data_IF_450012162365
#
_entry.id   IF_450012162365
#
_cell.length_a   1.000
_cell.length_b   1.000
_cell.length_c   1.000
_cell.angle_alpha   90.00
_cell.angle_beta   90.00
_cell.angle_gamma   90.00
#
_symmetry.space_group_name_H-M   'P 1'
#
loop_
_entity.id
_entity.type
_entity.pdbx_description
1 polymer ?
#
# COMPACT_ATOMS: atom_id res chain seq x y z
N UNK A 1 -6.58 25.31 15.96
CA UNK A 1 -7.17 24.71 14.67
C UNK A 1 -7.91 26.10 13.91
N UNK A 2 -6.74 26.14 12.87
CA UNK A 2 -7.04 27.46 12.14
C UNK A 2 -8.39 27.17 11.22
N UNK A 3 -8.89 28.84 11.06
CA UNK A 3 -10.36 28.39 10.34
C UNK A 3 -10.04 28.26 8.96
N UNK A 4 -10.70 27.06 8.19
CA UNK A 4 -10.62 27.16 6.61
C UNK A 4 -11.77 27.94 6.09
N UNK A 5 -10.91 28.16 4.76
CA UNK A 5 -11.98 29.13 4.26
C UNK A 5 -13.45 28.03 3.92
N UNK A 6 -14.37 29.27 4.06
CA UNK A 6 -16.00 28.88 3.96
C UNK A 6 -16.34 29.09 2.43
N UNK A 7 -16.75 28.07 1.59
CA UNK A 7 -16.90 28.23 0.41
C UNK A 7 -18.60 28.03 0.13
N UNK A 8 -19.18 28.73 -0.19
CA UNK A 8 -20.75 28.89 -0.21
C UNK A 8 -21.29 27.36 -1.08
N UNK A 9 -20.91 26.07 -1.73
CA UNK A 9 -21.46 25.45 -2.26
C UNK A 9 -20.96 23.82 -2.24
N UNK A 10 -20.10 24.05 -1.05
CA UNK A 10 -18.86 22.61 -0.27
C UNK A 10 -19.17 21.89 0.65
N UNK A 11 -19.77 20.76 0.54
CA UNK A 11 -19.98 19.99 1.68
C UNK A 11 -18.65 19.45 1.64
N UNK A 12 -17.84 19.87 2.54
CA UNK A 12 -16.42 19.41 2.99
C UNK A 12 -16.88 17.70 3.86
N UNK A 13 -16.48 16.79 2.68
CA UNK A 13 -16.62 14.94 3.16
C UNK A 13 -15.29 15.54 4.17
N UNK A 14 -15.23 14.27 5.46
CA UNK A 14 -14.54 14.47 6.33
C UNK A 14 -13.88 13.27 6.39
N UNK A 15 -12.78 12.41 6.13
CA UNK A 15 -12.41 11.26 6.18
C UNK A 15 -12.71 10.44 7.47
N UNK A 16 -13.23 9.35 7.23
CA UNK A 16 -13.99 8.81 8.49
C UNK A 16 -13.33 8.36 9.65
N UNK A 17 -12.02 8.80 9.73
CA UNK A 17 -10.54 9.39 10.65
C UNK A 17 -9.53 9.80 10.36
N UNK A 18 -8.98 10.07 11.53
CA UNK A 18 -7.74 10.99 11.27
C UNK A 18 -6.14 10.32 11.11
N UNK A 19 -5.64 10.75 10.03
CA UNK A 19 -4.45 10.18 9.56
C UNK A 19 -3.87 9.46 10.88
N UNK A 20 -3.25 8.19 10.72
CA UNK A 20 -2.81 7.28 11.59
C UNK A 20 -3.63 7.17 13.07
N UNK A 21 -4.71 7.48 12.88
CA UNK A 21 -5.78 7.29 14.38
C UNK A 21 -6.73 6.21 14.03
N UNK A 22 -6.31 5.21 13.78
CA UNK A 22 -7.57 4.01 13.88
C UNK A 22 -8.87 4.00 14.18
N UNK A 23 -10.01 3.06 13.72
CA UNK A 23 -10.86 3.07 14.36
C UNK A 23 -10.84 2.02 15.93
N UNK A 24 -11.33 2.33 16.55
CA UNK A 24 -11.12 1.55 17.97
C UNK A 24 -11.18 0.54 17.77
N UNK A 25 -10.65 -0.55 18.62
CA UNK A 25 -10.49 -2.37 18.07
C UNK A 25 -10.08 -2.79 17.03
N UNK A 26 -9.62 -1.56 16.06
CA UNK A 26 -8.60 -2.23 15.09
C UNK A 26 -7.56 -2.85 15.10
N UNK A 27 -6.66 -2.83 16.12
CA UNK A 27 -5.73 -3.56 16.57
C UNK A 27 -6.05 -4.93 16.87
N UNK A 28 -6.91 -5.23 17.41
CA UNK A 28 -7.34 -6.41 18.11
C UNK A 28 -8.27 -7.40 16.64
N UNK A 29 -9.12 -6.67 16.02
CA UNK A 29 -8.92 -7.40 14.98
C UNK A 29 -8.43 -7.33 13.83
N UNK A 30 -7.22 -6.74 13.55
CA UNK A 30 -6.01 -7.14 12.77
C UNK A 30 -5.39 -8.41 13.22
N UNK A 31 -5.22 -8.27 14.93
CA UNK A 31 -4.73 -9.35 15.41
C UNK A 31 -5.78 -10.78 15.08
N UNK A 32 -7.13 -10.82 15.23
CA UNK A 32 -8.20 -11.97 14.74
C UNK A 32 -7.79 -12.30 13.23
N UNK A 33 -7.69 -11.64 12.50
CA UNK A 33 -7.65 -11.76 11.17
C UNK A 33 -6.73 -12.63 10.77
N UNK A 34 -4.99 -12.26 11.11
CA UNK A 34 -4.03 -12.88 11.19
C UNK A 34 -3.63 -14.30 12.06
N UNK A 35 -4.40 -14.14 12.97
CA UNK A 35 -4.78 -15.53 13.81
C UNK A 35 -5.08 -16.33 12.75
N UNK A 36 -6.31 -15.81 12.15
CA UNK A 36 -7.12 -17.04 11.28
C UNK A 36 -6.10 -17.34 9.87
N UNK A 37 -5.35 -16.43 9.71
CA UNK A 37 -5.05 -16.27 8.54
C UNK A 37 -3.67 -17.52 8.70
N UNK A 38 -2.55 -16.93 9.72
CA UNK A 38 -1.83 -18.72 10.32
C UNK A 38 -2.74 -19.90 10.65
N UNK A 39 -3.49 -19.84 11.14
CA UNK A 39 -4.29 -21.37 11.66
C UNK A 39 -4.85 -21.64 10.61
N UNK A 40 -5.17 -21.13 9.28
CA UNK A 40 -5.64 -21.47 8.31
C UNK A 40 -5.20 -22.12 7.15
N UNK A 41 -3.82 -21.45 6.85
CA UNK A 41 -2.92 -21.38 5.53
C UNK A 41 -1.49 -22.45 6.00
N UNK A 42 -1.97 -22.85 7.31
CA UNK A 42 -0.32 -23.17 8.36
C UNK A 42 1.02 -22.15 7.64
N UNK A 43 0.63 -21.35 6.87
CA UNK A 43 2.28 -20.95 6.52
C UNK A 43 1.76 -19.49 6.70
N UNK A 44 2.95 -18.61 6.93
CA UNK A 44 3.07 -17.17 7.20
C UNK A 44 2.95 -16.31 6.06
N UNK A 45 2.10 -16.36 5.14
CA UNK A 45 1.54 -15.79 3.79
C UNK A 45 0.44 -14.64 3.65
N UNK A 46 0.85 -13.34 3.36
CA UNK A 46 0.28 -12.55 3.41
C UNK A 46 0.55 -11.80 2.34
N UNK A 47 -0.81 -11.75 1.03
CA UNK A 47 -0.24 -11.01 0.12
C UNK A 47 -0.65 -9.54 0.64
N UNK A 48 -0.28 -8.84 -1.09
CA UNK A 48 -1.25 -7.46 -1.06
C UNK A 48 -2.87 -7.49 -0.95
N UNK A 49 -3.27 -8.50 -1.90
CA UNK A 49 -5.05 -8.64 -2.16
C UNK A 49 -5.49 -8.84 -0.80
N UNK A 50 -4.74 -10.08 0.24
CA UNK A 50 -5.34 -10.09 1.48
C UNK A 50 -5.40 -9.19 2.80
N UNK A 51 -3.77 -8.15 1.97
CA UNK A 51 -3.82 -7.00 3.16
C UNK A 51 -5.13 -5.76 2.90
N UNK A 52 -5.89 -5.80 1.47
CA UNK A 52 -6.48 -5.17 0.93
C UNK A 52 -7.75 -5.32 1.62
N UNK A 53 -8.48 -6.55 1.33
CA UNK A 53 -9.26 -7.39 1.61
C UNK A 53 -9.58 -7.08 3.38
N UNK A 54 -8.82 -7.32 4.12
CA UNK A 54 -8.52 -7.08 5.37
C UNK A 54 -9.02 -5.93 6.20
N UNK A 55 -8.14 -5.28 5.23
CA UNK A 55 -7.86 -3.56 5.80
C UNK A 55 -9.44 -3.00 5.47
N UNK A 56 -9.79 -3.57 4.58
CA UNK A 56 -11.57 -2.87 3.91
C UNK A 56 -12.90 -3.41 4.76
N UNK A 57 -12.76 -4.92 5.01
CA UNK A 57 -13.49 -5.24 6.66
C UNK A 57 -13.19 -4.55 7.77
N UNK A 58 -11.76 -4.14 8.49
CA UNK A 58 -11.29 -4.20 9.15
C UNK A 58 -12.39 -1.94 9.70
N UNK A 59 -12.21 -1.59 8.49
CA UNK A 59 -12.40 0.23 8.42
C UNK A 59 -14.03 -0.02 7.78
N UNK A 60 -14.54 -1.02 7.67
CA UNK A 60 -16.04 -0.68 6.72
C UNK A 60 -15.77 -0.46 5.78
N UNK A 61 -15.35 -0.08 5.15
CA UNK A 61 -14.90 -0.30 3.33
C UNK A 61 -15.36 -1.19 2.64
N UNK A 62 -15.62 -0.98 1.09
CA UNK A 62 -15.41 -1.81 0.00
C UNK A 62 -14.05 -2.28 -0.48
N UNK A 63 -13.85 -3.46 -0.81
CA UNK A 63 -12.56 -3.91 -1.92
C UNK A 63 -13.39 -4.20 -3.18
N UNK A 64 -12.53 -3.32 -3.58
CA UNK A 64 -12.19 -3.94 -5.30
C UNK A 64 -11.08 -3.68 -6.13
N UNK A 65 -10.79 -4.37 -7.11
CA UNK A 65 -10.17 -4.68 -8.09
C UNK A 65 -9.42 -3.27 -8.42
N UNK A 66 -8.39 -2.89 -8.87
CA UNK A 66 -7.95 -1.62 -8.80
C UNK A 66 -7.14 -1.89 -10.14
N UNK A 67 -6.97 -0.64 -10.96
CA UNK A 67 -6.20 -0.81 -11.94
C UNK A 67 -5.01 0.06 -11.96
N UNK A 68 -5.01 0.70 -10.86
CA UNK A 68 -4.03 1.82 -10.62
C UNK A 68 -3.03 1.36 -9.65
N UNK A 69 -3.77 0.79 -8.88
CA UNK A 69 -3.42 -0.04 -7.16
C UNK A 69 -3.90 1.56 -6.17
N UNK A 70 -4.38 2.47 -6.36
CA UNK A 70 -4.28 3.68 -5.36
C UNK A 70 -6.06 3.12 -4.80
N UNK A 71 -6.53 3.06 -5.79
CA UNK A 71 -8.35 3.22 -5.04
C UNK A 71 -8.88 1.39 -4.41
N UNK A 72 -8.48 0.49 -4.61
CA UNK A 72 -8.64 -0.63 -4.32
C UNK A 72 -9.78 -1.08 -3.43
N UNK A 73 -9.78 0.09 -2.40
CA UNK A 73 -10.29 0.16 -0.77
C UNK A 73 -11.25 1.38 -1.12
N UNK A 74 -12.77 1.48 -0.92
CA UNK A 74 -13.37 2.74 -0.85
C UNK A 74 -13.95 2.60 0.12
N UNK A 75 -14.71 3.82 0.94
CA UNK A 75 -15.64 4.18 1.40
C UNK A 75 -16.03 5.44 1.06
N UNK A 76 -17.17 5.74 0.36
CA UNK A 76 -17.76 7.15 0.18
C UNK A 76 -16.94 7.92 -0.75
N UNK A 77 -16.37 9.23 -0.53
CA UNK A 77 -15.40 9.92 -0.56
C UNK A 77 -14.30 10.00 -0.45
N UNK A 78 -13.61 8.40 0.16
CA UNK A 78 -12.44 8.00 0.39
C UNK A 78 -11.93 6.81 -0.12
N UNK A 79 -10.87 6.48 -0.75
CA UNK A 79 -10.05 5.43 -1.25
C UNK A 79 -8.50 5.49 -0.71
N UNK A 80 -8.25 4.39 -0.43
CA UNK A 80 -7.19 3.78 0.24
C UNK A 80 -6.30 2.71 -1.10
N UNK A 81 -5.23 3.35 -1.36
CA UNK A 81 -4.34 2.11 -2.15
C UNK A 81 -3.59 1.28 -0.74
N UNK A 82 -3.37 -0.16 -0.89
CA UNK A 82 -2.85 -0.64 0.22
C UNK A 82 -1.25 -1.32 -0.18
N UNK A 83 -0.45 -1.32 0.82
CA UNK A 83 1.42 -1.82 0.44
C UNK A 83 1.80 -2.61 1.87
N UNK A 84 2.49 -3.60 0.97
CA UNK A 84 2.77 -4.07 2.33
C UNK A 84 4.77 -4.17 2.35
N UNK A 85 5.13 -4.20 2.82
CA UNK A 85 6.44 -4.73 3.14
C UNK A 85 6.75 -5.41 4.42
N UNK A 86 8.04 -6.27 3.44
CA UNK A 86 8.70 -7.22 4.88
C UNK A 86 9.76 -6.18 5.62
N UNK A 87 9.50 -6.81 6.90
CA UNK A 87 11.12 -5.96 8.04
C UNK A 87 10.87 -7.04 8.61
N UNK A 88 12.37 -7.21 9.44
CA UNK A 88 12.20 -8.21 10.79
C UNK A 88 12.20 -7.20 11.91
N UNK A 89 12.09 -6.22 12.38
CA UNK A 89 11.20 -5.33 13.55
C UNK A 89 10.25 -4.41 13.21
N UNK A 90 9.12 -4.78 12.55
CA UNK A 90 8.15 -4.19 12.13
C UNK A 90 7.97 -2.87 12.98
N UNK A 91 8.07 -2.99 14.45
CA UNK A 91 7.58 -1.90 15.34
C UNK A 91 8.06 -0.74 15.39
N UNK A 92 10.06 -1.39 15.07
CA UNK A 92 10.99 0.08 15.19
C UNK A 92 11.40 0.43 14.24
N UNK A 93 10.60 0.03 12.84
CA UNK A 93 11.68 0.28 11.51
C UNK A 93 11.24 1.80 11.28
N UNK A 94 12.10 2.71 10.92
CA UNK A 94 12.23 4.39 10.32
C UNK A 94 11.52 4.54 9.17
N UNK A 95 11.79 3.62 8.53
CA UNK A 95 11.90 3.98 6.83
C UNK A 95 11.74 2.39 6.03
N UNK A 96 10.84 2.55 5.28
CA UNK A 96 10.46 1.74 4.00
C UNK A 96 10.39 2.30 2.87
N UNK A 97 10.92 0.74 1.79
CA UNK A 97 10.64 0.97 0.26
C UNK A 97 8.94 0.58 0.00
N UNK A 98 8.45 1.63 -0.55
CA UNK A 98 6.95 0.94 -0.76
C UNK A 98 7.21 0.87 -2.50
N UNK A 99 6.84 -0.14 -3.40
CA UNK A 99 6.34 -0.14 -4.54
C UNK A 99 4.97 0.60 -5.35
N UNK A 100 5.32 1.88 -6.00
CA UNK A 100 4.46 2.94 -5.79
C UNK A 100 3.81 2.76 -7.30
N UNK A 101 3.89 1.42 -8.26
CA UNK A 101 4.14 1.14 -9.53
C UNK A 101 4.57 0.55 -10.42
N UNK A 102 4.04 0.48 -11.90
CA UNK A 102 4.84 -0.02 -12.67
C UNK A 102 4.59 1.35 -14.21
N UNK A 103 5.61 2.10 -13.41
CA UNK A 103 5.99 3.35 -14.36
C UNK A 103 6.52 3.26 -15.86
N UNK A 104 5.85 2.45 -16.69
CA UNK A 104 6.45 2.56 -17.88
C UNK A 104 6.76 3.84 -18.94
N UNK A 105 8.00 4.03 -18.97
CA UNK A 105 7.97 5.43 -20.06
C UNK A 105 8.03 4.37 -21.12
N UNK A 106 8.20 3.74 -21.40
CA UNK A 106 8.50 2.80 -23.01
C UNK A 106 6.49 3.02 -23.74
N UNK A 107 5.51 2.46 -22.44
CA UNK A 107 4.09 2.61 -22.91
C UNK A 107 3.74 3.73 -22.79
N UNK A 108 4.06 4.59 -21.37
CA UNK A 108 3.33 5.83 -21.64
C UNK A 108 3.59 7.02 -22.74
N UNK A 109 5.44 6.95 -22.84
CA UNK A 109 5.68 8.42 -24.05
C UNK A 109 6.31 7.46 -25.56
N UNK A 110 6.04 6.31 -25.78
CA UNK A 110 6.94 5.49 -27.00
C UNK A 110 8.10 5.43 -26.73
N UNK A 111 8.71 5.99 -25.76
CA UNK A 111 10.14 6.34 -25.58
C UNK A 111 11.06 4.50 -25.31
N UNK A 112 11.76 4.09 -26.31
CA UNK A 112 11.72 2.85 -25.96
C UNK A 112 14.00 3.17 -25.11
N UNK A 113 14.36 3.83 -25.58
CA UNK A 113 15.76 4.27 -24.96
C UNK A 113 15.07 4.20 -23.42
N UNK A 114 15.76 4.01 -22.39
CA UNK A 114 15.44 4.31 -21.26
C UNK A 114 16.42 4.42 -20.35
N UNK A 115 17.84 3.65 -20.83
CA UNK A 115 18.97 3.92 -20.05
C UNK A 115 20.06 5.07 -20.53
N UNK A 116 20.79 5.42 -19.37
CA UNK A 116 21.92 6.65 -19.80
C UNK A 116 21.53 7.58 -20.80
N UNK A 117 20.22 8.03 -20.20
CA UNK A 117 19.57 9.27 -20.76
C UNK A 117 19.89 10.52 -19.66
N UNK A 118 19.67 11.67 -19.87
CA UNK A 118 19.23 12.70 -18.78
C UNK A 118 18.35 11.75 -18.28
N UNK A 119 18.58 11.90 -16.63
CA UNK A 119 18.17 11.31 -15.34
C UNK A 119 16.85 12.18 -14.98
N UNK A 120 17.42 13.46 -15.77
CA UNK A 120 16.08 14.51 -14.03
C UNK A 120 14.94 14.49 -15.59
N UNK A 121 15.22 14.49 -16.87
CA UNK A 121 14.15 14.36 -17.78
C UNK A 121 13.43 12.85 -17.53
N UNK A 122 14.54 11.74 -17.15
CA UNK A 122 13.53 10.42 -17.20
C UNK A 122 13.21 10.59 -15.46
N UNK A 123 13.63 11.14 -14.92
CA UNK A 123 13.07 11.12 -13.74
C UNK A 123 11.05 12.03 -14.04
N UNK A 124 11.69 13.42 -14.26
CA UNK A 124 10.37 13.94 -14.58
C UNK A 124 8.91 12.72 -15.22
N UNK A 125 9.37 12.20 -16.37
CA UNK A 125 8.34 11.24 -17.27
C UNK A 125 8.36 9.83 -16.00
N UNK A 126 8.76 9.31 -15.47
CA UNK A 126 8.56 8.43 -14.28
C UNK A 126 7.68 8.98 -12.94
N UNK A 127 8.23 10.21 -12.82
CA UNK A 127 7.26 10.68 -11.72
C UNK A 127 5.75 11.25 -12.16
N UNK A 128 5.56 11.72 -13.69
CA UNK A 128 4.36 12.15 -13.80
C UNK A 128 3.57 10.67 -14.41
N UNK A 129 4.07 9.38 -14.50
CA UNK A 129 3.26 8.39 -14.78
C UNK A 129 2.56 8.39 -13.18
N UNK A 130 3.13 8.35 -12.17
CA UNK A 130 2.54 8.39 -11.12
C UNK A 130 1.44 9.45 -10.22
N UNK A 131 2.19 10.86 -10.92
CA UNK A 131 1.12 11.95 -10.53
C UNK A 131 0.23 11.67 -11.56
N UNK A 132 0.11 10.81 -12.54
CA UNK A 132 -1.20 10.97 -13.78
C UNK A 132 -2.39 9.78 -13.12
N UNK A 133 -2.03 8.91 -12.26
CA UNK A 133 -2.61 8.12 -11.69
C UNK A 133 -3.40 8.28 -10.35
N UNK A 134 -2.61 9.42 -9.24
CA UNK A 134 -2.80 9.96 -8.91
C UNK A 134 -3.99 10.69 -8.72
N UNK A 135 -3.69 11.61 -9.85
CA UNK A 135 -4.51 12.77 -10.35
C UNK A 135 -5.83 11.99 -10.77
N UNK A 136 -5.88 10.76 -11.66
CA UNK A 136 -7.16 9.94 -11.83
C UNK A 136 -7.94 9.51 -10.77
N UNK A 137 -7.42 9.37 -9.48
CA UNK A 137 -8.29 9.03 -8.58
C UNK A 137 -8.98 10.15 -8.07
N UNK A 138 -7.96 10.95 -7.84
CA UNK A 138 -8.66 12.41 -6.88
C UNK A 138 -9.38 13.15 -7.52
N UNK A 139 -10.06 12.73 -9.02
CA UNK A 139 -10.84 13.16 -9.81
C UNK A 139 -11.87 12.65 -9.24
N UNK A 140 -11.85 11.22 -8.31
CA UNK A 140 -13.11 10.38 -7.95
C UNK A 140 -13.35 10.66 -6.81
N UNK A 141 -12.36 11.02 -5.54
CA UNK A 141 -12.58 10.88 -4.47
C UNK A 141 -11.66 12.07 -3.83
N UNK A 142 -12.63 12.69 -2.71
CA UNK A 142 -11.96 13.45 -2.01
C UNK A 142 -10.62 13.58 -1.65
N UNK A 143 -10.05 12.32 -0.92
CA UNK A 143 -9.67 11.74 0.18
C UNK A 143 -9.12 10.87 -0.59
N UNK A 144 -7.71 10.77 -0.54
CA UNK A 144 -7.10 9.52 -0.84
C UNK A 144 -5.50 9.38 -0.01
N UNK A 145 -5.90 8.05 0.63
CA UNK A 145 -4.10 7.37 1.41
C UNK A 145 -4.00 6.53 1.03
N UNK A 146 -2.30 5.77 1.53
CA UNK A 146 -1.81 4.63 1.44
C UNK A 146 -2.00 4.44 2.93
N UNK A 147 -2.57 3.02 3.13
CA UNK A 147 -2.23 2.45 4.04
C UNK A 147 -1.44 0.99 3.90
N UNK A 148 -0.11 1.61 4.75
CA UNK A 148 0.95 0.67 4.58
C UNK A 148 0.86 -0.17 5.80
N UNK A 149 0.74 -1.97 5.80
CA UNK A 149 1.62 -2.97 6.84
C UNK A 149 2.99 -3.78 6.70
N UNK A 150 3.87 -3.46 7.69
CA UNK A 150 5.18 -3.75 7.59
C UNK A 150 5.02 -5.49 8.15
N UNK A 151 5.55 -5.95 8.13
CA UNK A 151 5.31 -7.45 8.60
C UNK A 151 6.38 -7.92 8.68
N UNK A 152 6.57 -8.73 9.81
CA UNK A 152 7.37 -9.51 10.05
C UNK A 152 7.42 -11.03 8.86
N UNK A 153 8.88 -11.99 8.44
CA UNK A 153 8.39 -12.98 8.10
C UNK A 153 7.39 -14.12 8.68
N UNK A 154 7.47 -14.28 9.88
CA UNK A 154 6.67 -14.88 10.51
C UNK A 154 4.67 -14.72 11.04
N UNK A 155 4.68 -13.23 10.55
CA UNK A 155 3.36 -12.27 10.70
C UNK A 155 3.28 -12.14 12.38
N UNK A 156 4.25 -12.37 12.89
CA UNK A 156 3.89 -12.51 14.44
C UNK A 156 4.13 -11.33 15.14
N UNK A 157 5.08 -9.86 14.52
CA UNK A 157 4.99 -8.82 14.68
C UNK A 157 4.44 -8.21 13.53
N UNK A 158 3.48 -7.18 13.62
CA UNK A 158 2.90 -6.12 12.21
C UNK A 158 3.53 -4.87 12.60
N UNK A 159 3.37 -3.77 11.95
CA UNK A 159 2.75 -2.19 12.39
C UNK A 159 2.18 -1.63 10.94
N UNK A 160 1.47 -1.26 11.12
CA UNK A 160 0.27 -0.64 10.59
C UNK A 160 0.36 1.05 10.58
N UNK A 161 0.09 1.45 9.44
CA UNK A 161 0.12 3.53 9.63
C UNK A 161 -0.30 4.26 8.12
N UNK A 162 -0.53 4.80 8.06
CA UNK A 162 -1.11 5.90 6.99
C UNK A 162 -0.10 7.32 6.26
N UNK A 163 -0.25 7.26 5.20
CA UNK A 163 0.16 8.19 4.59
C UNK A 163 -1.09 9.03 3.54
N UNK A 164 -0.68 10.40 3.68
CA UNK A 164 -1.59 10.81 2.69
C UNK A 164 -0.72 10.63 1.47
N UNK A 165 -1.77 9.93 0.01
CA UNK A 165 -1.08 9.90 -0.91
C UNK A 165 -1.15 11.27 -2.04
N UNK A 166 -0.07 11.71 -2.38
CA UNK A 166 -0.30 13.18 -2.85
C UNK A 166 0.65 12.78 -4.06
N UNK A 167 0.64 13.96 -4.67
CA UNK A 167 1.32 14.27 -6.25
C UNK A 167 2.78 14.92 -5.97
N UNK A 168 3.90 14.56 -6.54
CA UNK A 168 5.04 15.15 -6.63
C UNK A 168 5.37 15.92 -7.72
N UNK A 169 5.68 17.05 -7.16
CA UNK A 169 6.64 18.65 -7.71
C UNK A 169 7.73 17.78 -8.62
N UNK A 170 8.13 17.74 -9.80
CA UNK A 170 9.27 16.94 -10.17
C UNK A 170 10.71 17.91 -10.58
N UNK A 171 10.35 19.48 -9.79
CA UNK A 171 11.26 20.45 -10.09
C UNK A 171 12.14 20.56 -8.28
N UNK A 172 11.40 19.85 -7.54
CA UNK A 172 11.83 19.24 -6.09
C UNK A 172 13.08 18.33 -6.35
N UNK A 173 13.35 18.05 -6.86
CA UNK A 173 14.30 16.56 -7.23
C UNK A 173 15.02 16.35 -7.64
N UNK A 174 16.45 16.09 -7.76
CA UNK A 174 17.50 15.87 -8.91
C UNK A 174 17.30 14.49 -8.50
N UNK A 175 18.18 13.71 -10.14
CA UNK A 175 18.05 12.07 -10.16
C UNK A 175 19.31 12.31 -10.69
N UNK A 176 20.07 10.87 -10.49
CA UNK A 176 20.75 9.97 -10.97
C UNK A 176 20.92 8.32 -11.22
N UNK A 177 21.79 7.92 -12.23
CA UNK A 177 21.82 6.62 -12.41
C UNK A 177 22.65 5.99 -11.42
N UNK A 178 22.19 5.14 -10.61
CA UNK A 178 23.22 4.37 -9.55
C UNK A 178 23.76 3.05 -10.96
N UNK A 179 24.85 2.37 -9.59
CA UNK A 179 25.50 1.49 -10.81
C UNK A 179 25.04 -0.05 -11.15
N UNK A 180 23.70 -0.01 -10.70
CA UNK A 180 23.12 -1.31 -10.83
C UNK A 180 21.92 -0.72 -12.16
N UNK A 181 21.90 0.54 -12.42
CA UNK A 181 21.13 1.31 -13.68
C UNK A 181 20.04 1.86 -13.31
N UNK A 182 19.55 1.62 -11.95
CA UNK A 182 18.39 1.91 -11.29
C UNK A 182 18.56 4.24 -11.55
N UNK A 183 17.67 4.21 -11.80
CA UNK A 183 17.06 6.20 -11.99
C UNK A 183 17.09 6.39 -10.04
N UNK A 184 17.56 7.01 -9.44
CA UNK A 184 17.41 7.26 -8.01
C UNK A 184 17.15 9.06 -8.16
N UNK A 185 15.33 9.32 -7.35
CA UNK A 185 15.45 11.00 -6.88
C UNK A 185 15.39 10.94 -5.62
N UNK A 186 16.25 12.20 -5.73
CA UNK A 186 17.00 13.07 -3.93
C UNK A 186 16.38 14.50 -4.16
N UNK A 187 16.06 14.48 -2.70
CA UNK A 187 15.04 15.52 -2.60
C UNK A 187 16.40 16.69 -2.45
N UNK A 188 16.21 18.23 -2.91
CA UNK A 188 16.82 19.05 -3.26
C UNK A 188 17.17 19.75 -2.03
N UNK A 189 16.31 19.59 -0.84
CA UNK A 189 16.08 20.28 0.26
C UNK A 189 16.94 19.83 1.34
N UNK A 190 16.89 18.52 1.39
CA UNK A 190 17.85 17.98 2.12
C UNK A 190 18.61 16.66 1.51
N UNK A 191 18.65 16.62 0.62
CA UNK A 191 19.69 15.33 0.34
C UNK A 191 19.38 14.33 0.31
N UNK A 192 18.10 13.50 0.58
CA UNK A 192 17.93 12.54 0.68
C UNK A 192 16.99 11.96 -0.29
N UNK A 193 17.62 10.40 -0.42
CA UNK A 193 16.96 9.50 -1.22
C UNK A 193 15.06 9.00 -0.84
N UNK A 194 14.55 9.32 -2.34
CA UNK A 194 12.90 9.45 -2.24
C UNK A 194 12.67 8.81 -3.04
N UNK A 195 13.22 8.60 -4.17
CA UNK A 195 12.40 7.31 -5.27
C UNK A 195 13.63 6.77 -5.78
N UNK A 196 13.50 5.53 -6.58
CA UNK A 196 13.80 4.47 -7.18
C UNK A 196 13.23 3.85 -8.37
N UNK A 197 13.85 4.10 -9.08
CA UNK A 197 12.96 3.18 -11.10
C UNK A 197 13.68 2.56 -10.96
N UNK A 198 13.32 1.11 -11.64
CA UNK A 198 13.91 0.17 -12.13
C UNK A 198 13.74 0.06 -13.18
N UNK A 199 14.58 0.15 -14.54
CA UNK A 199 14.27 0.54 -15.96
C UNK A 199 13.23 -1.35 -15.98
N UNK A 200 14.13 -2.23 -15.35
CA UNK A 200 13.63 -4.11 -15.77
C UNK A 200 12.31 -3.78 -15.46
N UNK A 201 11.15 -4.25 -15.36
CA UNK A 201 9.62 -4.27 -15.14
C UNK A 201 9.02 -2.68 -14.39
N UNK A 202 9.75 -1.56 -15.35
CA UNK A 202 9.35 -0.15 -14.81
C UNK A 202 9.17 -0.14 -13.05
N UNK A 203 9.56 -0.51 -12.20
CA UNK A 203 9.38 -0.74 -11.28
C UNK A 203 9.83 0.77 -10.29
N UNK A 204 8.41 1.60 -10.23
CA UNK A 204 8.50 2.79 -9.36
C UNK A 204 8.25 2.29 -7.52
N UNK A 205 9.34 2.83 -7.07
CA UNK A 205 9.10 2.72 -5.39
C UNK A 205 9.60 3.95 -5.30
N UNK A 206 8.97 4.75 -3.72
CA UNK A 206 9.14 5.90 -2.80
C UNK A 206 9.63 5.36 -1.19
N UNK A 207 10.15 5.93 -1.49
CA UNK A 207 11.15 5.57 0.41
C UNK A 207 10.24 6.31 1.18
N UNK A 208 9.55 6.18 2.28
CA UNK A 208 8.65 6.54 3.22
C UNK A 208 9.25 6.37 4.14
N UNK A 209 9.00 7.48 5.22
CA UNK A 209 9.23 7.59 6.46
C UNK A 209 8.24 6.67 7.47
N UNK A 210 8.58 5.73 8.14
CA UNK A 210 7.58 5.42 9.02
C UNK A 210 7.36 6.55 10.35
N UNK A 211 5.73 6.87 10.76
CA UNK A 211 5.43 7.31 11.72
C UNK A 211 6.09 6.78 13.41
N UNK A 212 6.47 7.30 14.27
CA UNK A 212 7.04 7.27 15.29
C UNK A 212 5.37 6.88 16.24
N UNK A 213 4.40 7.38 16.17
CA UNK A 213 3.02 6.68 16.39
C UNK A 213 2.26 6.00 15.66
N UNK A 214 2.92 5.10 14.66
CA UNK A 214 2.40 4.19 14.18
C UNK A 214 1.61 3.28 15.16
N UNK A 215 0.26 1.97 14.48
CA UNK A 215 0.07 1.18 15.19
C UNK A 215 1.16 0.17 15.05
N UNK A 216 1.21 -0.60 16.39
CA UNK A 216 2.06 -2.11 15.98
C UNK A 216 1.02 -3.25 17.25
N UNK A 217 1.77 -4.23 16.30
CA UNK A 217 1.16 -5.21 17.61
C UNK A 217 2.00 -6.48 17.48
N UNK A 218 1.99 -6.80 18.28
CA UNK A 218 2.45 -8.69 18.52
C UNK A 218 1.35 -9.56 18.86
N UNK A 219 1.66 -10.81 17.85
CA UNK A 219 0.79 -11.70 18.04
C UNK A 219 1.16 -13.23 18.86
N UNK A 220 0.54 -13.89 19.80
CA UNK A 220 1.11 -14.54 19.45
C UNK A 220 0.88 -15.89 18.94
N UNK A 221 1.99 -17.08 18.21
CA UNK A 221 1.77 -18.14 17.44
C UNK A 221 0.26 -19.20 17.47
N UNK A 222 -0.21 -18.99 16.82
CA UNK A 222 -1.82 -19.39 16.70
C UNK A 222 -1.33 -21.09 16.87
N UNK A 223 -2.54 -22.29 17.40
CA UNK A 223 -1.90 -23.62 16.70
C UNK A 223 -2.40 -23.84 15.01
N UNK A 224 -2.63 -24.48 14.58
CA UNK A 224 -2.59 -24.66 13.48
C UNK A 224 -3.81 -25.58 13.68
N UNK A 225 -4.82 -25.11 12.69
CA UNK A 225 -6.37 -25.84 11.96
C UNK A 225 -6.18 -27.19 11.68
N UNK A 226 -6.70 -28.12 12.59
CA UNK A 226 -6.41 -29.60 12.08
C UNK A 226 -7.64 -29.58 10.83
N UNK A 227 -7.26 -30.10 9.70
CA UNK A 227 -8.16 -30.37 8.10
C UNK A 227 -9.13 -30.87 8.62
N UNK A 228 -9.42 -31.80 9.12
CA UNK A 228 -10.32 -33.31 9.11
C UNK A 228 -11.40 -32.19 10.02
N UNK A 229 -10.86 -31.57 11.09
CA UNK A 229 -11.55 -31.42 12.08
C UNK A 229 -12.61 -29.91 11.68
N UNK A 230 -11.93 -29.32 10.61
CA UNK A 230 -12.82 -28.55 9.70
C UNK A 230 -13.12 -29.10 8.72
N UNK A 231 -13.33 -30.16 8.07
CA UNK A 231 -14.60 -30.45 6.82
C UNK A 231 -15.43 -31.21 8.14
N UNK A 232 -15.13 -31.36 8.79
CA UNK A 232 -16.44 -32.34 9.64
C UNK A 232 -17.21 -30.92 10.19
N UNK A 233 -16.56 -29.64 10.66
CA UNK A 233 -17.42 -28.71 10.85
C UNK A 233 -18.01 -27.75 9.69
N UNK A 234 -17.74 -28.17 8.81
CA UNK A 234 -17.97 -27.94 7.54
C UNK A 234 -19.40 -28.79 6.71
N UNK A 235 -19.76 -30.10 7.17
CA UNK A 235 -19.99 -31.38 7.22
C UNK A 235 -20.19 -31.33 5.37
N UNK A 236 -18.54 -31.44 5.77
CA UNK A 236 -18.64 -32.10 3.97
C UNK A 236 -19.19 -33.08 3.89
N UNK A 237 -19.67 -33.59 2.81
CA UNK A 237 -19.86 -35.02 2.26
C UNK A 237 -19.32 -34.55 0.50
N UNK A 238 -19.95 -35.30 -0.08
CA UNK A 238 -19.39 -35.91 -1.56
C UNK A 238 -19.96 -35.00 -1.95
N UNK A 239 -21.54 -34.85 -2.53
CA UNK A 239 -22.11 -33.81 -3.17
C UNK A 239 -21.11 -32.26 -3.23
N UNK A 240 -20.57 -32.15 -2.27
CA UNK A 240 -19.70 -30.76 -2.60
C UNK A 240 -18.51 -30.95 -4.10
N UNK A 241 -18.83 -32.29 -4.29
CA UNK A 241 -17.89 -32.60 -5.39
C UNK A 241 -18.26 -32.88 -6.68
N UNK A 242 -18.48 -32.48 -7.94
CA UNK A 242 -18.60 -32.68 -9.33
C UNK A 242 -17.67 -32.98 -10.01
N UNK A 243 -17.31 -34.32 -10.07
CA UNK A 243 -16.63 -34.91 -11.49
C UNK A 243 -16.68 -34.68 -12.86
N UNK A 244 -16.58 -33.36 -13.16
CA UNK A 244 -16.89 -33.32 -14.52
C UNK A 244 -15.31 -33.61 -15.47
N UNK A 245 -15.83 -34.75 -16.30
CA UNK A 245 -14.84 -35.36 -17.00
C UNK A 245 -15.29 -35.09 -18.75
#
# INVERSE_FOLDING_TARGET
>A
MGKSPRLRTVEKYRPPYPLNKFPSGFALNLGKEIVYLLASRGTPRLEGTDWEEIFARLVGAKWQPSNVGLDGIILQQMAWGAKTVKNKKPSTVSRVRLISGRNSVSFSFGQDKVKHVDPDDMGEKVLSIYNERVAGVRKKFQHLRTVVLVKSDDLLELAAFELDTIMYDAKGFWWQWNDNDNLEGYDKAGDSHVFTWQPHGSQFTIIENVPEHRLAIRIRKPPLLDRDEVLDALKFDESWVEVIS
#
